data_IF_752974778345
#
_entry.id   IF_752974778345
#
_cell.length_a   1.000
_cell.length_b   1.000
_cell.length_c   1.000
_cell.angle_alpha   90.00
_cell.angle_beta   90.00
_cell.angle_gamma   90.00
#
_symmetry.space_group_name_H-M   'P 1'
#
loop_
_entity.id
_entity.type
_entity.pdbx_description
1 polymer ?
#
# COMPACT_ATOMS: atom_id res chain seq x y z
N UNK A 1 -9.07 1.22 -89.08
CA UNK A 1 -8.85 2.91 -89.00
C UNK A 1 -9.95 2.78 -87.78
N UNK A 2 -9.40 3.09 -86.38
CA UNK A 2 -10.36 3.43 -85.22
C UNK A 2 -11.08 3.20 -84.63
N UNK A 3 -10.75 3.04 -83.27
CA UNK A 3 -11.80 2.68 -81.68
C UNK A 3 -12.68 1.32 -81.44
N UNK A 4 -11.64 0.60 -80.41
CA UNK A 4 -12.23 1.18 -78.87
C UNK A 4 -13.12 0.75 -78.00
N UNK A 5 -12.91 0.06 -77.19
CA UNK A 5 -13.57 0.12 -75.88
C UNK A 5 -14.46 -1.29 -75.70
N UNK A 6 -14.04 -1.72 -74.10
CA UNK A 6 -14.76 -2.72 -73.38
C UNK A 6 -15.20 -3.82 -73.13
N UNK A 7 -14.90 -5.30 -72.49
CA UNK A 7 -15.88 -5.90 -71.51
C UNK A 7 -14.84 -6.42 -71.12
N UNK A 8 -15.00 -6.59 -69.60
CA UNK A 8 -15.05 -7.14 -68.59
C UNK A 8 -13.93 -8.74 -68.26
N UNK A 9 -12.97 -8.55 -67.44
CA UNK A 9 -12.73 -9.22 -66.57
C UNK A 9 -13.17 -9.40 -65.11
N UNK A 10 -13.82 -10.24 -64.80
CA UNK A 10 -13.90 -10.60 -63.39
C UNK A 10 -13.16 -11.26 -62.79
N UNK A 11 -12.83 -10.59 -61.43
CA UNK A 11 -11.83 -11.08 -60.31
C UNK A 11 -12.89 -11.31 -59.32
N UNK A 12 -12.58 -12.42 -58.38
CA UNK A 12 -13.81 -12.61 -57.36
C UNK A 12 -12.96 -11.64 -56.15
N UNK A 13 -14.47 -11.02 -55.83
CA UNK A 13 -13.97 -10.71 -54.42
C UNK A 13 -13.98 -11.97 -53.26
N UNK A 14 -12.86 -11.51 -52.32
CA UNK A 14 -12.09 -12.38 -51.37
C UNK A 14 -13.15 -11.62 -50.10
N UNK A 15 -14.14 -11.74 -49.47
CA UNK A 15 -14.51 -11.08 -48.02
C UNK A 15 -13.59 -11.79 -47.01
N UNK A 16 -12.44 -10.74 -46.56
CA UNK A 16 -11.73 -10.90 -45.57
C UNK A 16 -12.48 -10.46 -44.05
N UNK A 17 -13.56 -11.34 -43.73
CA UNK A 17 -14.12 -10.58 -42.41
C UNK A 17 -12.78 -10.11 -41.19
N UNK A 18 -12.65 -8.94 -41.11
CA UNK A 18 -12.12 -8.30 -40.25
C UNK A 18 -13.00 -8.39 -38.59
N UNK A 19 -12.72 -9.32 -38.04
CA UNK A 19 -13.68 -9.73 -36.38
C UNK A 19 -12.51 -8.46 -35.94
N UNK A 20 -13.06 -7.33 -35.59
CA UNK A 20 -12.62 -6.38 -34.46
C UNK A 20 -12.84 -7.58 -33.49
N UNK A 21 -11.32 -7.86 -32.68
CA UNK A 21 -11.28 -8.45 -31.13
C UNK A 21 -11.38 -7.21 -30.35
N UNK A 22 -12.17 -7.13 -29.53
CA UNK A 22 -12.32 -5.88 -28.88
C UNK A 22 -11.80 -6.67 -27.89
N UNK A 23 -10.54 -6.09 -27.34
CA UNK A 23 -9.39 -6.37 -26.07
C UNK A 23 -10.21 -5.94 -25.01
N UNK A 24 -11.21 -6.31 -24.47
CA UNK A 24 -11.53 -6.04 -22.99
C UNK A 24 -10.77 -6.62 -22.54
N UNK A 25 -9.93 -5.66 -21.75
CA UNK A 25 -8.83 -5.84 -20.82
C UNK A 25 -9.18 -6.52 -19.12
N UNK A 26 -9.64 -7.69 -19.14
CA UNK A 26 -10.52 -8.35 -17.92
C UNK A 26 -9.00 -8.42 -17.51
N UNK A 27 -8.18 -8.08 -16.25
CA UNK A 27 -7.20 -8.56 -15.68
C UNK A 27 -7.70 -9.24 -14.43
N UNK A 28 -8.12 -10.65 -14.53
CA UNK A 28 -9.56 -11.16 -13.98
C UNK A 28 -7.76 -11.97 -13.16
N UNK A 29 -7.29 -12.53 -12.19
CA UNK A 29 -6.52 -13.61 -11.48
C UNK A 29 -6.45 -14.89 -12.88
N UNK A 30 -5.90 -14.95 -13.68
CA UNK A 30 -6.09 -16.69 -14.25
C UNK A 30 -5.98 -17.35 -13.36
N UNK A 31 -6.66 -18.52 -13.26
CA UNK A 31 -6.79 -19.76 -12.62
C UNK A 31 -5.50 -20.42 -13.22
N UNK A 32 -4.23 -19.72 -13.14
CA UNK A 32 -2.69 -20.33 -12.45
C UNK A 32 -3.09 -21.25 -11.63
N UNK A 33 -3.38 -22.74 -12.05
CA UNK A 33 -2.90 -24.12 -11.16
C UNK A 33 -2.10 -23.86 -9.69
N UNK A 34 -2.85 -23.52 -8.91
CA UNK A 34 -2.80 -23.68 -7.12
C UNK A 34 -1.35 -24.74 -7.19
N UNK A 35 -0.33 -23.56 -6.98
CA UNK A 35 1.09 -24.02 -6.72
C UNK A 35 0.57 -23.59 -4.72
N UNK A 36 0.13 -24.66 -4.30
CA UNK A 36 0.60 -24.18 -2.56
C UNK A 36 1.84 -23.79 -2.50
N UNK A 37 1.82 -22.75 -2.48
CA UNK A 37 3.15 -21.47 -2.35
C UNK A 37 3.69 -22.00 -0.33
N UNK A 38 4.47 -23.05 -0.45
CA UNK A 38 5.07 -23.46 0.70
C UNK A 38 5.49 -22.15 1.61
N UNK A 39 4.89 -22.53 2.99
CA UNK A 39 5.47 -21.64 3.98
C UNK A 39 6.83 -21.51 4.24
N UNK A 40 7.49 -20.16 4.24
CA UNK A 40 8.93 -19.95 4.08
C UNK A 40 9.41 -21.08 5.24
N UNK A 41 10.78 -21.56 4.90
CA UNK A 41 11.36 -22.50 5.44
C UNK A 41 11.11 -21.98 7.17
N UNK A 42 10.40 -23.16 8.32
CA UNK A 42 10.73 -22.92 9.33
C UNK A 42 9.20 -22.24 9.93
N UNK A 43 8.78 -21.82 8.74
CA UNK A 43 7.66 -20.92 9.44
C UNK A 43 6.43 -21.55 8.82
N UNK A 44 5.54 -21.21 9.57
CA UNK A 44 3.58 -21.73 9.17
C UNK A 44 2.50 -20.03 8.98
N UNK A 45 1.74 -20.47 8.20
CA UNK A 45 0.61 -19.47 8.11
C UNK A 45 0.05 -19.49 9.21
N UNK A 46 0.01 -18.21 9.40
CA UNK A 46 -1.11 -18.07 10.81
C UNK A 46 -2.02 -17.05 10.96
N UNK A 47 -2.36 -16.75 9.52
CA UNK A 47 -3.18 -15.66 9.08
C UNK A 47 -3.04 -14.98 7.90
N UNK A 48 -4.04 -14.67 7.16
CA UNK A 48 -3.58 -14.46 5.54
C UNK A 48 -5.44 -13.70 5.23
N UNK A 49 -5.15 -12.92 4.37
CA UNK A 49 -6.20 -11.95 3.33
C UNK A 49 -5.84 -12.04 2.14
N UNK A 50 -6.75 -13.00 1.36
CA UNK A 50 -6.38 -13.05 -0.25
C UNK A 50 -7.22 -12.46 -1.18
N UNK A 51 -7.94 -11.74 -0.34
CA UNK A 51 -8.74 -10.83 -0.73
C UNK A 51 -9.62 -11.40 -2.15
N UNK A 52 -10.27 -12.85 -2.22
CA UNK A 52 -11.31 -13.50 -2.82
C UNK A 52 -12.74 -12.73 -2.98
N UNK A 53 -13.05 -11.75 -1.69
CA UNK A 53 -14.28 -11.34 -1.49
C UNK A 53 -14.24 -10.66 -2.88
N UNK A 54 -15.78 -9.54 -2.82
CA UNK A 54 -15.94 -8.75 -3.92
C UNK A 54 -16.55 -7.51 -2.90
N UNK A 55 -16.46 -6.24 -3.36
CA UNK A 55 -17.13 -5.11 -2.47
C UNK A 55 -16.46 -4.74 -1.54
N UNK A 56 -16.37 -4.71 0.06
CA UNK A 56 -16.10 -4.24 1.05
C UNK A 56 -15.30 -5.16 1.57
N UNK A 57 -13.79 -4.64 2.35
CA UNK A 57 -12.76 -5.82 3.11
C UNK A 57 -13.50 -6.79 3.75
N UNK A 58 -12.61 -7.40 4.53
CA UNK A 58 -13.52 -8.24 5.52
C UNK A 58 -13.45 -7.56 6.41
N UNK A 59 -14.26 -7.05 7.16
CA UNK A 59 -14.19 -6.35 8.53
C UNK A 59 -13.89 -7.22 9.78
N UNK A 60 -13.86 -8.68 9.66
CA UNK A 60 -12.84 -9.59 10.43
C UNK A 60 -11.42 -9.16 10.49
N UNK A 61 -11.02 -9.16 9.04
CA UNK A 61 -9.98 -8.60 9.22
C UNK A 61 -9.15 -6.81 9.49
N UNK A 62 -9.96 -6.09 9.30
CA UNK A 62 -9.87 -5.13 9.20
C UNK A 62 -10.98 -3.63 9.51
N UNK A 63 -10.31 -3.18 9.93
CA UNK A 63 -11.16 -1.52 10.52
C UNK A 63 -10.66 -0.11 9.71
N UNK A 64 -11.29 0.28 9.05
CA UNK A 64 -11.17 1.78 8.69
C UNK A 64 -10.20 2.96 9.75
N UNK A 65 -9.80 3.99 9.12
CA UNK A 65 -8.94 4.80 9.73
C UNK A 65 -9.95 5.67 8.83
N UNK A 66 -11.05 6.82 9.80
CA UNK A 66 -11.97 7.61 9.03
C UNK A 66 -10.96 8.83 8.91
N UNK A 67 -10.70 10.13 7.79
CA UNK A 67 -10.76 11.43 8.04
C UNK A 67 -9.45 11.88 8.06
N UNK A 68 -8.51 13.17 8.56
CA UNK A 68 -7.64 13.28 8.79
C UNK A 68 -7.02 12.66 9.89
N UNK A 69 -5.70 11.94 9.55
CA UNK A 69 -5.70 11.23 10.82
C UNK A 69 -3.54 11.69 11.10
N UNK A 70 -2.82 11.81 10.08
CA UNK A 70 -1.34 11.91 10.31
C UNK A 70 -0.75 12.91 9.46
N UNK A 71 0.44 13.28 9.43
CA UNK A 71 1.39 14.05 8.99
C UNK A 71 0.86 14.79 7.75
N UNK A 72 -0.11 15.94 8.54
CA UNK A 72 -0.29 17.12 7.34
C UNK A 72 -1.07 16.46 6.26
N UNK A 73 -1.17 15.52 5.68
CA UNK A 73 -1.27 14.76 4.65
C UNK A 73 -3.19 15.35 4.16
N UNK A 74 -3.00 15.45 2.76
CA UNK A 74 -3.94 16.55 2.02
C UNK A 74 -5.29 15.56 2.03
N UNK A 75 -4.84 14.34 1.91
CA UNK A 75 -6.43 13.47 1.72
C UNK A 75 -7.18 12.83 3.23
N UNK A 76 -8.67 12.99 2.71
CA UNK A 76 -9.41 13.07 3.51
C UNK A 76 -9.63 11.37 3.52
N UNK A 77 -9.29 10.41 4.80
CA UNK A 77 -9.40 8.88 4.28
C UNK A 77 -11.23 8.43 4.40
N UNK A 78 -11.82 7.66 3.58
CA UNK A 78 -13.11 7.10 3.77
C UNK A 78 -12.74 5.71 4.01
N UNK A 79 -14.19 5.50 3.98
CA UNK A 79 -14.58 4.26 4.20
C UNK A 79 -15.54 3.96 2.41
N UNK A 80 -15.74 4.51 1.29
CA UNK A 80 -16.23 4.99 0.62
C UNK A 80 -15.79 3.70 -0.86
N UNK A 81 -16.66 3.20 -1.39
CA UNK A 81 -16.22 1.80 -2.44
C UNK A 81 -15.39 2.75 -3.37
N UNK A 82 -15.55 3.79 -4.27
CA UNK A 82 -14.67 4.55 -4.95
C UNK A 82 -13.15 4.36 -4.12
N UNK A 83 -12.40 4.70 -2.70
CA UNK A 83 -11.34 4.63 -2.06
C UNK A 83 -11.29 3.57 -1.96
N UNK A 84 -11.94 2.59 -1.58
CA UNK A 84 -11.33 1.46 -1.25
C UNK A 84 -12.86 0.35 -1.20
N UNK A 85 -12.18 -1.03 -1.96
CA UNK A 85 -13.04 -2.23 -2.58
C UNK A 85 -12.40 -3.66 -2.38
N UNK A 86 -12.63 -4.52 -2.38
CA UNK A 86 -12.16 -5.72 -3.14
C UNK A 86 -13.20 -5.95 -4.24
N UNK A 87 -11.65 -5.96 -5.52
CA UNK A 87 -12.46 -6.29 -6.72
C UNK A 87 -11.17 -7.72 -7.64
N UNK A 88 -11.80 -8.41 -8.06
CA UNK A 88 -11.16 -9.21 -9.18
C UNK A 88 -9.87 -9.65 -8.68
N UNK A 89 -9.99 -10.11 -7.09
CA UNK A 89 -9.52 -11.03 -6.17
C UNK A 89 -8.05 -10.13 -5.77
N UNK A 90 -8.19 -8.90 -5.50
CA UNK A 90 -7.32 -7.69 -4.67
C UNK A 90 -8.36 -6.86 -4.40
N UNK A 91 -7.14 -6.27 -3.27
CA UNK A 91 -7.59 -5.05 -2.60
C UNK A 91 -7.39 -3.85 -3.06
N UNK A 92 -8.20 -2.75 -3.45
CA UNK A 92 -7.94 -1.51 -4.27
C UNK A 92 -7.82 -0.55 -3.49
N UNK A 93 -7.37 0.31 -3.09
CA UNK A 93 -6.88 1.47 -2.36
C UNK A 93 -7.13 2.73 -3.26
N UNK A 94 -8.14 3.57 -3.91
CA UNK A 94 -7.90 4.45 -4.77
C UNK A 94 -7.94 6.05 -4.20
N UNK A 95 -7.22 6.40 -4.77
CA UNK A 95 -7.32 7.89 -4.56
C UNK A 95 -7.68 9.15 -5.65
N UNK A 96 -8.87 9.75 -5.05
CA UNK A 96 -9.13 11.47 -5.69
C UNK A 96 -8.99 12.32 -6.01
N UNK A 97 -9.22 13.33 -6.30
CA UNK A 97 -8.70 14.54 -6.25
C UNK A 97 -10.56 15.30 -6.47
N UNK A 98 -11.04 15.49 -5.04
CA UNK A 98 -12.30 15.35 -4.57
C UNK A 98 -12.32 16.45 -3.34
N UNK A 99 -13.25 17.76 -3.22
CA UNK A 99 -14.01 18.18 -2.13
C UNK A 99 -14.77 17.34 -0.81
N UNK A 100 -14.10 17.32 -0.32
CA UNK A 100 -15.25 16.14 1.22
C UNK A 100 -15.13 17.48 1.86
N UNK A 101 -16.76 17.24 2.53
CA UNK A 101 -16.38 17.45 3.62
C UNK A 101 -15.59 16.88 5.41
N UNK A 102 -15.08 17.72 5.73
CA UNK A 102 -14.62 17.13 7.12
C UNK A 102 -15.05 17.27 8.80
N UNK A 103 -16.09 16.19 9.12
CA UNK A 103 -16.71 15.62 9.91
C UNK A 103 -16.35 16.35 11.24
N UNK A 104 -14.85 16.44 11.37
CA UNK A 104 -14.27 16.89 12.37
C UNK A 104 -13.83 18.16 12.86
N UNK A 105 -13.98 19.32 11.88
CA UNK A 105 -14.23 20.75 11.43
C UNK A 105 -14.79 21.00 12.79
N UNK A 106 -14.20 21.94 13.93
CA UNK A 106 -14.88 23.02 14.59
C UNK A 106 -14.69 24.22 14.90
N UNK A 107 -13.13 25.30 13.81
CA UNK A 107 -13.57 26.50 13.17
C UNK A 107 -11.83 26.43 12.76
N UNK A 108 -11.81 27.37 11.83
CA UNK A 108 -10.48 27.78 10.98
C UNK A 108 -9.44 28.20 12.48
N UNK A 109 -9.62 28.89 13.62
CA UNK A 109 -8.69 29.27 14.87
C UNK A 109 -8.31 28.13 15.30
N UNK A 110 -9.16 26.78 15.19
CA UNK A 110 -8.23 25.93 16.18
C UNK A 110 -6.75 25.54 15.83
N UNK A 111 -6.48 24.86 17.12
CA UNK A 111 -5.00 24.76 17.35
C UNK A 111 -4.54 23.23 16.27
N UNK A 112 -5.33 22.23 16.23
CA UNK A 112 -5.57 20.76 15.34
C UNK A 112 -5.63 21.11 14.35
N UNK A 113 -4.45 21.14 13.51
CA UNK A 113 -4.82 20.97 11.92
C UNK A 113 -6.29 20.16 11.79
N UNK A 114 -6.50 18.80 12.18
CA UNK A 114 -7.82 17.75 11.65
C UNK A 114 -8.89 18.72 11.96
N UNK A 115 -9.07 19.50 12.95
CA UNK A 115 -10.59 20.46 13.53
C UNK A 115 -10.34 21.82 12.58
N UNK A 116 -9.10 22.40 12.46
CA UNK A 116 -9.20 24.05 11.45
C UNK A 116 -9.13 23.25 9.97
N UNK A 117 -9.39 22.28 9.46
CA UNK A 117 -9.46 21.87 8.25
C UNK A 117 -10.78 21.77 7.93
N UNK A 118 -11.57 23.08 7.43
CA UNK A 118 -12.94 22.91 6.83
C UNK A 118 -13.10 21.63 5.69
N UNK A 119 -12.59 21.24 4.72
CA UNK A 119 -12.55 20.32 3.64
C UNK A 119 -11.39 19.71 3.36
N UNK A 120 -11.47 17.85 2.76
CA UNK A 120 -10.29 17.60 2.37
C UNK A 120 -10.13 17.84 0.52
N UNK A 121 -8.97 17.85 0.33
CA UNK A 121 -9.16 18.43 -1.00
C UNK A 121 -8.58 16.89 -2.08
N UNK A 122 -8.30 15.81 -1.46
CA UNK A 122 -8.66 14.47 -1.76
C UNK A 122 -9.18 13.33 -1.16
N UNK A 123 -9.53 12.56 -1.35
CA UNK A 123 -10.09 11.18 -0.83
C UNK A 123 -9.16 9.94 -0.74
N UNK A 124 -8.86 9.49 0.13
CA UNK A 124 -8.19 7.74 -0.14
C UNK A 124 -8.33 7.00 0.91
N UNK A 125 -8.00 6.08 0.83
CA UNK A 125 -8.45 5.11 2.26
C UNK A 125 -7.06 4.38 3.11
N UNK A 126 -7.75 4.19 4.07
CA UNK A 126 -6.22 3.80 5.25
C UNK A 126 -7.27 2.36 5.77
N UNK A 127 -6.70 1.50 6.50
CA UNK A 127 -7.42 0.00 6.77
C UNK A 127 -6.25 -0.43 7.33
N UNK A 128 -6.67 -1.00 8.92
CA UNK A 128 -5.98 -1.55 9.99
C UNK A 128 -6.15 -2.82 10.44
N UNK A 129 -5.40 -3.67 11.13
CA UNK A 129 -5.81 -4.75 12.06
C UNK A 129 -6.32 -4.46 12.87
N UNK A 130 -5.74 -3.46 13.43
CA UNK A 130 -5.85 -3.00 15.26
C UNK A 130 -7.38 -3.71 15.99
N UNK A 131 -7.34 -4.08 17.45
CA UNK A 131 -8.10 -4.57 17.74
C UNK A 131 -8.97 -6.22 17.30
N UNK A 132 -8.29 -6.81 16.02
CA UNK A 132 -8.89 -7.42 15.38
C UNK A 132 -7.25 -8.58 15.24
N UNK A 133 -6.42 -8.29 14.48
CA UNK A 133 -5.36 -9.48 14.88
C UNK A 133 -4.50 -8.52 14.92
N UNK A 134 -3.06 -8.95 15.40
CA UNK A 134 -1.96 -8.51 16.44
C UNK A 134 -1.40 -9.33 16.52
N UNK A 135 0.37 -9.23 15.82
CA UNK A 135 1.02 -10.52 15.97
C UNK A 135 2.41 -9.53 17.34
N UNK A 136 3.15 -10.39 16.95
CA UNK A 136 4.44 -10.86 18.05
C UNK A 136 5.33 -11.14 17.45
N UNK A 137 6.32 -10.87 16.60
CA UNK A 137 7.34 -11.67 15.85
C UNK A 137 6.73 -12.66 14.62
N UNK A 138 7.67 -13.09 13.60
CA UNK A 138 6.89 -13.79 12.54
C UNK A 138 7.58 -12.91 11.34
N UNK A 139 6.99 -13.60 9.80
CA UNK A 139 7.41 -13.12 8.96
C UNK A 139 6.19 -12.28 8.64
N UNK A 140 6.30 -10.85 8.29
CA UNK A 140 4.66 -10.35 7.52
C UNK A 140 4.88 -10.03 6.37
N UNK A 141 4.14 -9.84 4.82
CA UNK A 141 4.58 -10.36 3.88
C UNK A 141 2.89 -9.79 3.14
N UNK A 142 3.41 -8.59 2.03
CA UNK A 142 2.77 -8.09 1.47
C UNK A 142 2.87 -7.98 0.11
N UNK A 143 2.04 -8.26 -0.60
CA UNK A 143 2.29 -8.13 -2.39
C UNK A 143 1.18 -7.30 -3.17
N UNK A 144 1.84 -6.51 -3.24
CA UNK A 144 1.11 -5.24 -3.60
C UNK A 144 2.20 -4.39 -5.09
N UNK A 145 0.45 -3.70 -5.88
CA UNK A 145 1.92 -3.18 -7.15
C UNK A 145 1.29 -1.59 -6.37
N UNK A 146 1.80 -0.51 -7.26
CA UNK A 146 2.48 0.97 -6.21
C UNK A 146 1.49 1.82 -7.02
N UNK A 147 0.65 2.96 -6.59
CA UNK A 147 0.26 4.46 -7.64
C UNK A 147 1.58 5.18 -7.91
N UNK A 148 1.62 5.82 -8.97
CA UNK A 148 2.40 6.86 -9.72
C UNK A 148 2.17 8.24 -9.48
N UNK A 149 3.67 9.10 -9.37
CA UNK A 149 3.07 10.32 -9.51
C UNK A 149 3.61 10.90 -8.50
N UNK A 150 4.41 12.72 -8.42
CA UNK A 150 4.45 13.30 -7.69
C UNK A 150 3.53 13.69 -6.70
N UNK A 151 3.33 13.24 -5.90
CA UNK A 151 2.24 13.60 -4.15
C UNK A 151 1.79 12.32 -3.41
N UNK A 152 1.92 11.46 -4.16
CA UNK A 152 1.57 9.84 -3.75
C UNK A 152 2.52 9.24 -2.44
N UNK A 153 2.08 8.64 -1.81
CA UNK A 153 2.57 8.34 -0.32
C UNK A 153 1.90 6.80 0.08
N UNK A 154 2.20 5.58 -0.56
CA UNK A 154 1.41 4.57 0.00
C UNK A 154 2.84 3.76 0.58
N UNK A 155 2.00 3.27 1.68
CA UNK A 155 2.80 2.58 2.96
C UNK A 155 2.21 1.31 3.15
N UNK A 156 3.04 0.27 3.25
CA UNK A 156 2.70 -0.48 4.15
C UNK A 156 3.38 -0.81 5.76
N UNK A 157 2.78 -1.08 6.73
CA UNK A 157 3.46 -0.26 7.57
C UNK A 157 2.99 -1.06 9.18
N UNK A 158 3.34 -1.36 10.43
CA UNK A 158 3.02 -1.73 11.47
C UNK A 158 2.99 -0.73 12.46
N UNK A 159 2.17 -0.50 13.79
CA UNK A 159 2.40 0.37 15.25
C UNK A 159 2.53 -0.63 16.12
N UNK A 160 2.60 -0.20 17.05
CA UNK A 160 2.78 -1.15 18.54
C UNK A 160 1.59 -1.49 18.93
N UNK A 161 0.73 -2.48 19.69
CA UNK A 161 -0.69 -2.06 20.08
C UNK A 161 -0.63 -1.00 20.99
N UNK A 162 0.21 -1.03 22.06
CA UNK A 162 -0.06 -0.17 22.92
C UNK A 162 0.17 1.53 23.11
N UNK A 163 0.23 1.57 21.42
CA UNK A 163 0.10 3.36 21.42
C UNK A 163 -0.85 4.15 22.27
N UNK A 164 -1.91 3.79 22.67
CA UNK A 164 -2.66 4.95 23.28
C UNK A 164 -2.37 4.94 24.45
N UNK A 165 -1.43 3.97 24.94
CA UNK A 165 -0.68 4.03 26.27
C UNK A 165 0.32 4.77 26.70
N UNK A 166 1.05 4.40 25.59
CA UNK A 166 3.27 5.26 25.40
C UNK A 166 2.83 6.18 24.38
N UNK A 167 1.79 6.02 23.26
CA UNK A 167 2.15 7.23 22.32
C UNK A 167 2.95 6.98 21.66
N UNK A 168 3.19 7.83 20.44
CA UNK A 168 4.21 7.28 19.39
C UNK A 168 5.37 8.56 19.95
N UNK A 169 6.75 8.38 19.74
CA UNK A 169 7.21 7.17 19.11
C UNK A 169 7.71 6.19 19.87
N UNK A 170 7.23 6.17 20.78
CA UNK A 170 7.51 4.83 22.58
C UNK A 170 6.20 3.98 21.95
N UNK A 171 5.70 3.62 21.66
CA UNK A 171 5.04 2.26 20.95
C UNK A 171 6.03 1.50 19.96
N UNK A 172 6.77 2.13 18.93
CA UNK A 172 7.17 1.75 18.29
C UNK A 172 6.66 1.66 16.89
N UNK A 173 7.07 1.61 15.38
CA UNK A 173 6.44 1.46 14.27
C UNK A 173 7.79 0.70 13.59
N UNK A 174 7.34 0.10 12.52
CA UNK A 174 7.72 -0.51 11.15
C UNK A 174 7.63 -0.32 9.99
N UNK A 175 7.82 0.51 9.04
CA UNK A 175 7.84 0.60 7.95
C UNK A 175 8.06 -0.53 7.11
N UNK A 176 7.13 -1.66 6.52
CA UNK A 176 7.63 -2.55 6.04
C UNK A 176 8.46 -1.64 4.28
N UNK A 177 6.91 -1.18 4.31
CA UNK A 177 7.61 -0.34 2.72
C UNK A 177 7.11 1.35 2.59
N UNK A 178 7.56 2.07 2.56
CA UNK A 178 7.35 3.32 2.10
C UNK A 178 7.62 3.86 0.93
N UNK A 179 6.72 4.70 -0.13
CA UNK A 179 7.32 4.93 -0.95
C UNK A 179 6.83 6.15 -1.81
N UNK A 180 7.31 7.09 -2.14
CA UNK A 180 6.92 8.59 -2.78
C UNK A 180 7.10 8.76 -4.03
N UNK A 181 6.09 9.21 -4.58
CA UNK A 181 6.01 9.11 -6.09
C UNK A 181 7.35 10.07 -7.17
N UNK A 182 7.50 10.69 -6.00
CA UNK A 182 8.85 11.58 -6.98
C UNK A 182 10.36 11.61 -6.72
N UNK A 183 10.18 9.91 -6.14
CA UNK A 183 11.65 9.14 -6.17
C UNK A 183 10.97 8.33 -6.89
N UNK A 184 10.95 7.90 -8.09
CA UNK A 184 9.88 6.64 -8.66
C UNK A 184 10.55 5.23 -8.38
N UNK A 185 11.89 5.49 -8.50
CA UNK A 185 13.05 3.96 -8.53
C UNK A 185 13.11 3.42 -6.77
N UNK A 186 12.31 3.90 -6.01
CA UNK A 186 13.08 3.74 -4.78
C UNK A 186 11.77 3.53 -3.68
N UNK A 187 12.04 2.29 -2.70
CA UNK A 187 11.35 2.43 -1.78
C UNK A 187 12.16 2.42 0.08
N UNK A 188 11.48 2.15 0.42
CA UNK A 188 12.15 2.49 2.15
C UNK A 188 11.71 1.62 3.64
N UNK A 189 12.46 1.20 4.10
CA UNK A 189 11.96 0.46 5.57
C UNK A 189 12.96 1.22 6.33
N UNK A 190 11.72 1.18 7.12
CA UNK A 190 12.47 2.14 8.35
C UNK A 190 12.15 1.34 9.61
N UNK A 191 12.44 1.76 10.95
CA UNK A 191 11.92 1.37 12.01
C UNK A 191 11.83 3.14 12.83
N UNK A 192 10.73 3.41 13.73
CA UNK A 192 10.29 3.92 14.46
C UNK A 192 10.25 3.82 15.95
N UNK A 193 11.14 4.46 16.89
CA UNK A 193 11.24 4.04 18.21
C UNK A 193 11.45 5.23 19.05
N UNK A 194 11.45 5.63 20.22
CA UNK A 194 12.13 6.68 21.35
C UNK A 194 13.15 7.06 21.21
N UNK A 195 14.39 6.77 20.67
CA UNK A 195 15.43 6.72 20.30
C UNK A 195 16.16 7.08 18.96
N UNK A 196 15.11 6.40 17.66
CA UNK A 196 15.73 6.55 16.45
C UNK A 196 14.23 7.30 15.85
N UNK A 197 13.86 8.04 15.66
CA UNK A 197 12.72 8.98 14.53
C UNK A 197 12.98 10.22 14.20
N UNK A 198 12.44 10.54 13.29
CA UNK A 198 12.51 11.70 12.12
C UNK A 198 12.55 12.77 13.09
N UNK A 199 11.91 12.81 13.78
CA UNK A 199 11.52 14.56 15.06
C UNK A 199 12.87 14.56 15.70
N UNK A 200 13.94 13.43 16.36
CA UNK A 200 15.42 13.95 16.32
C UNK A 200 15.97 13.50 15.35
N UNK A 201 15.88 13.35 14.38
CA UNK A 201 16.90 13.24 13.14
C UNK A 201 17.41 12.18 13.39
N UNK A 202 17.19 11.17 14.32
CA UNK A 202 17.80 9.55 14.50
C UNK A 202 17.13 8.33 13.81
N UNK A 203 16.26 8.45 12.47
CA UNK A 203 15.87 7.59 12.15
C UNK A 203 16.62 6.03 11.71
N UNK A 204 16.04 5.18 11.95
CA UNK A 204 17.31 4.07 11.23
C UNK A 204 16.00 3.17 9.62
N UNK A 205 16.50 3.19 9.21
CA UNK A 205 15.80 3.12 7.59
C UNK A 205 17.00 2.95 6.46
N UNK A 206 16.59 2.38 5.45
CA UNK A 206 17.72 2.35 4.06
C UNK A 206 15.94 2.35 3.12
N UNK A 207 16.72 2.94 2.07
CA UNK A 207 16.28 2.84 0.85
C UNK A 207 17.01 1.66 -0.01
N UNK A 208 15.96 1.19 -1.22
CA UNK A 208 16.17 0.14 -2.26
C UNK A 208 15.96 0.59 -3.44
N UNK A 209 16.47 0.33 -4.42
CA UNK A 209 15.94 0.50 -5.84
C UNK A 209 14.44 -0.65 -6.05
N UNK A 210 13.86 -0.16 -6.68
CA UNK A 210 12.86 -1.30 -7.19
C UNK A 210 12.90 -1.01 -8.38
N UNK A 211 12.31 -2.06 -9.38
CA UNK A 211 12.49 -2.06 -10.94
C UNK A 211 10.68 -2.11 -11.09
N UNK A 212 10.16 -1.24 -12.02
CA UNK A 212 8.72 -0.85 -12.20
C UNK A 212 7.64 -1.57 -11.08
N UNK A 213 7.79 -0.50 -9.97
CA UNK A 213 7.16 -0.46 -8.62
C UNK A 213 5.51 -0.11 -9.23
N UNK A 214 5.40 0.27 -10.53
CA UNK A 214 3.78 0.81 -10.51
C UNK A 214 2.77 -0.36 -11.64
N UNK A 215 3.91 -1.06 -12.36
CA UNK A 215 3.65 -1.96 -13.38
C UNK A 215 3.22 -3.54 -12.80
N UNK A 216 4.19 -3.49 -12.04
CA UNK A 216 4.67 -5.30 -11.78
C UNK A 216 3.88 -5.02 -10.19
N UNK A 217 3.71 -6.22 -9.59
CA UNK A 217 3.37 -6.63 -8.27
C UNK A 217 4.72 -6.92 -7.62
N UNK A 218 5.43 -6.28 -6.63
CA UNK A 218 6.43 -6.55 -5.89
C UNK A 218 6.07 -7.59 -4.20
N UNK A 219 6.57 -8.38 -3.70
CA UNK A 219 6.25 -9.13 -2.38
C UNK A 219 7.18 -7.77 -0.97
N UNK A 220 6.55 -7.19 -0.25
CA UNK A 220 7.34 -6.28 0.43
C UNK A 220 6.93 -7.11 1.91
N UNK A 221 8.58 -7.26 2.84
CA UNK A 221 8.17 -8.48 3.57
C UNK A 221 9.38 -7.93 4.88
N UNK A 222 8.87 -8.24 5.91
CA UNK A 222 9.55 -8.17 7.36
C UNK A 222 10.12 -9.65 7.67
N UNK A 223 10.98 -9.83 8.30
CA UNK A 223 11.43 -11.30 9.10
C UNK A 223 11.87 -10.84 10.27
N UNK A 224 10.69 -10.90 11.27
CA UNK A 224 10.96 -10.38 12.68
C UNK A 224 11.08 -11.08 14.10
N UNK A 225 12.44 -11.03 14.89
CA UNK A 225 12.53 -12.10 15.56
C UNK A 225 12.85 -11.08 17.34
N UNK A 226 13.02 -11.55 18.41
CA UNK A 226 13.64 -10.94 19.28
C UNK A 226 14.92 -10.33 18.73
N UNK A 227 15.44 -10.70 17.93
CA UNK A 227 17.06 -10.33 17.71
C UNK A 227 16.84 -9.31 16.80
N UNK A 228 16.74 -9.11 15.75
CA UNK A 228 16.35 -8.33 15.16
C UNK A 228 15.39 -8.31 13.92
N UNK A 229 15.12 -6.75 13.24
CA UNK A 229 14.05 -6.87 12.33
C UNK A 229 14.69 -7.22 10.87
N UNK A 230 14.46 -7.90 9.68
CA UNK A 230 14.96 -7.80 8.79
C UNK A 230 14.29 -7.11 6.97
N UNK A 231 14.40 -6.34 6.38
CA UNK A 231 13.49 -5.76 5.39
C UNK A 231 13.53 -6.60 3.91
N UNK A 232 12.59 -7.13 2.86
CA UNK A 232 12.80 -7.85 2.00
C UNK A 232 11.87 -7.15 1.54
N UNK A 233 12.77 -7.47 -0.30
CA UNK A 233 11.95 -7.28 -1.20
C UNK A 233 12.65 -7.83 -2.24
N UNK A 234 10.85 -8.79 -2.83
CA UNK A 234 10.66 -10.20 -3.27
C UNK A 234 12.09 -11.35 -3.42
N UNK A 235 11.67 -11.30 -1.43
CA UNK A 235 12.43 -12.31 -0.85
C UNK A 235 14.48 -11.86 -0.93
N UNK A 236 14.61 -11.03 -1.29
CA UNK A 236 16.02 -10.31 -1.18
C UNK A 236 15.81 -9.66 0.02
N UNK A 237 16.83 -9.51 1.13
CA UNK A 237 16.87 -8.73 2.56
C UNK A 237 17.68 -7.31 1.99
N UNK A 238 17.28 -6.42 2.31
CA UNK A 238 17.84 -5.03 1.58
C UNK A 238 18.51 -4.04 2.79
N UNK A 239 18.00 -4.65 4.51
CA UNK A 239 17.92 -3.49 5.37
C UNK A 239 17.76 -4.71 6.16
N UNK A 240 18.57 -4.37 7.59
CA UNK A 240 18.53 -4.84 9.13
C UNK A 240 18.84 -4.24 10.26
N UNK A 241 17.80 -4.21 11.23
CA UNK A 241 17.77 -3.36 12.44
C UNK A 241 17.88 -4.25 13.66
N UNK A 242 19.06 -4.28 14.33
CA UNK A 242 19.81 -5.39 15.33
C UNK A 242 19.01 -5.00 17.03
N UNK A 243 18.38 -5.60 17.45
CA UNK A 243 18.56 -5.39 19.20
C UNK A 243 19.58 -5.12 19.22
N UNK A 244 20.14 -3.93 20.18
CA UNK A 244 21.07 -4.13 20.88
C UNK A 244 21.08 -4.31 22.54
N UNK A 245 19.70 -4.91 22.96
CA UNK A 245 19.82 -5.46 24.38
C UNK A 245 19.89 -4.26 25.41
N UNK A 246 19.69 -3.00 25.00
CA UNK A 246 19.94 -2.25 25.90
C UNK A 246 18.56 -1.49 26.65
N UNK A 247 17.47 -0.87 25.81
CA UNK A 247 16.69 -0.33 26.63
C UNK A 247 14.94 -0.57 25.36
N UNK A 248 13.64 -0.45 26.01
CA UNK A 248 12.40 -0.09 25.28
C UNK A 248 12.77 1.11 24.39
N UNK A 249 13.74 1.65 24.86
CA UNK A 249 13.33 3.05 24.20
C UNK A 249 14.05 2.97 22.72
N UNK A 250 15.35 1.75 22.56
CA UNK A 250 16.12 1.60 21.10
C UNK A 250 15.01 0.27 20.62
N UNK A 251 14.21 -0.51 21.76
CA UNK A 251 13.84 -1.50 21.25
C UNK A 251 12.31 -2.01 21.77
N UNK A 252 11.17 -1.58 20.80
CA UNK A 252 9.94 -1.52 21.49
C UNK A 252 9.20 -2.69 20.97
N UNK A 253 9.99 -3.45 20.44
CA UNK A 253 9.53 -4.65 19.51
C UNK A 253 9.27 -5.70 20.17
N UNK A 254 9.15 -5.70 21.41
CA UNK A 254 9.07 -7.36 22.27
C UNK A 254 7.11 -7.30 22.41
N UNK A 255 6.72 -6.78 21.81
CA UNK A 255 5.23 -6.71 22.06
C UNK A 255 4.18 -6.80 20.51
N UNK A 256 2.87 -7.38 20.79
CA UNK A 256 1.76 -7.31 19.96
C UNK A 256 2.14 -5.85 18.58
N UNK A 257 2.24 -5.96 17.47
CA UNK A 257 1.84 -4.74 16.18
C UNK A 257 0.59 -5.25 15.53
N UNK A 258 -0.12 -4.66 15.44
CA UNK A 258 -0.76 -4.42 14.22
C UNK A 258 -0.26 -3.61 12.65
N UNK A 259 -1.58 -4.48 11.50
CA UNK A 259 -0.90 -4.04 10.04
C UNK A 259 -1.52 -2.57 9.69
N UNK A 260 -1.37 -2.25 8.81
CA UNK A 260 -1.27 -1.11 8.93
C UNK A 260 -1.31 -1.17 6.99
N UNK A 261 -2.32 -0.75 6.41
CA UNK A 261 -2.38 -0.37 4.55
C UNK A 261 -3.26 1.18 4.29
N UNK A 262 -2.32 1.65 3.57
CA UNK A 262 -2.60 3.26 3.25
C UNK A 262 -2.04 3.75 2.46
N UNK A 263 -2.71 4.57 1.05
CA UNK A 263 -2.49 5.64 0.36
C UNK A 263 -2.45 6.80 1.17
N UNK A 264 -1.27 7.73 1.31
CA UNK A 264 -1.37 8.64 1.30
C UNK A 264 -1.34 9.79 0.22
N UNK A 265 -1.18 11.42 0.05
CA UNK A 265 -1.42 12.18 -0.70
C UNK A 265 -1.00 13.26 0.07
N UNK A 266 0.51 13.82 -0.88
CA UNK A 266 1.13 14.86 0.11
C UNK A 266 1.65 14.68 1.76
N UNK A 267 1.31 15.70 2.27
CA UNK A 267 1.89 15.43 3.64
C UNK A 267 3.42 15.75 3.69
N UNK A 268 4.26 15.83 5.07
CA UNK A 268 5.11 16.11 5.41
C UNK A 268 6.24 15.67 4.10
N UNK A 269 6.07 14.71 3.87
CA UNK A 269 7.32 13.74 2.92
C UNK A 269 6.67 13.96 1.60
N UNK A 270 5.67 13.28 1.29
CA UNK A 270 5.09 12.75 -0.24
C UNK A 270 4.74 13.92 -0.73
N UNK A 271 4.14 14.71 -0.14
CA UNK A 271 4.16 16.56 -0.91
C UNK A 271 5.35 17.12 -0.94
N UNK A 272 6.32 16.47 -0.13
CA UNK A 272 7.83 17.18 -0.34
C UNK A 272 8.41 18.00 -2.11
N UNK A 273 7.43 17.87 -2.82
CA UNK A 273 7.90 18.09 -4.59
C UNK A 273 6.14 18.55 -5.09
N UNK A 274 5.24 18.98 -3.92
CA UNK A 274 3.90 19.12 -4.80
C UNK A 274 3.19 17.79 -4.81
N UNK A 275 2.04 18.19 -5.24
CA UNK A 275 0.87 17.35 -5.53
C UNK A 275 0.75 17.41 -7.08
N UNK A 276 0.77 16.01 -7.74
CA UNK A 276 0.39 16.46 -9.44
C UNK A 276 -1.13 16.04 -9.65
N UNK A 277 -1.72 17.33 -9.46
CA UNK A 277 -3.12 17.14 -9.28
C UNK A 277 -3.89 15.86 -10.81
N UNK A 278 -2.92 16.28 -11.76
CA UNK A 278 -3.29 15.41 -13.20
C UNK A 278 -2.67 14.18 -13.22
N UNK A 279 -2.09 13.68 -12.07
CA UNK A 279 -2.52 11.97 -11.99
C UNK A 279 -3.18 11.02 -11.60
N UNK A 280 -4.21 12.11 -10.67
CA UNK A 280 -5.77 11.53 -10.17
C UNK A 280 -6.76 10.75 -11.08
N UNK A 281 -7.20 9.49 -11.18
CA UNK A 281 -7.35 8.86 -9.53
C UNK A 281 -5.99 8.16 -9.80
N UNK A 282 -5.29 7.35 -8.49
CA UNK A 282 -4.12 6.72 -7.99
C UNK A 282 -4.56 5.62 -7.49
N UNK A 283 -4.13 3.97 -7.97
CA UNK A 283 -4.40 3.03 -7.10
C UNK A 283 -3.03 2.69 -6.35
N UNK A 284 -3.51 2.13 -4.69
CA UNK A 284 -2.81 0.71 -4.77
C UNK A 284 -3.28 0.19 -4.54
N UNK A 285 -3.11 -1.50 -5.28
CA UNK A 285 -3.29 -2.49 -5.67
C UNK A 285 -2.68 -3.79 -4.92
N UNK A 286 -3.57 -4.25 -3.76
CA UNK A 286 -2.68 -5.21 -3.17
C UNK A 286 -3.65 -6.95 -3.63
N UNK A 287 -2.67 -7.84 -3.45
CA UNK A 287 -2.92 -8.94 -4.01
C UNK A 287 -3.25 -9.74 -2.73
N UNK A 288 -2.15 -9.53 -1.25
CA UNK A 288 -2.09 -10.66 -0.54
C UNK A 288 -1.70 -10.17 0.73
N UNK A 289 -2.25 -10.14 1.64
CA UNK A 289 -1.05 -9.84 3.17
C UNK A 289 -1.59 -11.19 3.76
N UNK A 290 -0.39 -11.51 4.35
CA UNK A 290 0.16 -12.78 5.12
C UNK A 290 0.81 -12.45 6.11
N UNK A 291 0.54 -13.25 6.86
CA UNK A 291 1.97 -13.44 8.89
C UNK A 291 1.92 -15.17 8.74
N UNK A 292 3.37 -15.32 8.64
CA UNK A 292 3.57 -16.51 9.35
C UNK A 292 4.56 -16.07 10.83
N UNK A 293 4.40 -17.69 11.83
CA UNK A 293 5.39 -17.41 12.70
C UNK A 293 6.18 -18.76 12.40
N UNK A 294 7.35 -18.62 13.49
CA UNK A 294 8.17 -19.63 13.43
C UNK A 294 7.75 -21.36 14.00
N UNK A 295 7.85 -21.99 13.44
CA UNK A 295 7.59 -23.33 14.06
C UNK A 295 8.01 -23.78 15.55
N UNK A 296 7.45 -24.11 16.21
CA UNK A 296 8.14 -25.21 17.35
C UNK A 296 8.33 -25.90 17.56
#
# INVERSE_FOLDING_TARGET
>A
MQKSLFSKYLIPLIFIGLTLGSCDGNNKKTNDTEAEEESPAGYTLVWADEFDGKGEPNLDNWAYEIGFIRNNEAQYYTDNPKNIRVEDGFLIIESHKEKVENETFVSEEADNWTKNTEFGEYTSASITTKDLNEWKYGKVSVRAKLPKGTGTWPAIWMLGKNWKEVGWPKCGEIDIMEHVGYQSDSIFGTVHTEAFNHIKKTEVGKSVFIENPYDDFHEYSIEWTPEKIVFLLDGTAYHQFENQHKTNAEWPFDQPFHLKLNLAIGGSWGGLKGIDDSIFPQKMIIDYARVYQLQE
#
